data_IF_759772303252
#
_entry.id   IF_759772303252
#
_cell.length_a   1.000
_cell.length_b   1.000
_cell.length_c   1.000
_cell.angle_alpha   90.00
_cell.angle_beta   90.00
_cell.angle_gamma   90.00
#
_symmetry.space_group_name_H-M   'P 1'
#
loop_
_entity.id
_entity.type
_entity.pdbx_description
1 polymer ?
#
# COMPACT_ATOMS: atom_id res chain seq x y z
N UNK A 1 9.64 14.81 -11.23
CA UNK A 1 9.99 15.65 -10.50
C UNK A 1 11.15 16.00 -9.94
N UNK A 2 11.74 17.52 -9.97
CA UNK A 2 13.20 17.35 -9.60
C UNK A 2 12.99 18.39 -8.36
N UNK A 3 13.36 17.88 -7.04
CA UNK A 3 13.34 18.93 -5.62
C UNK A 3 14.98 19.45 -5.25
N UNK A 4 14.81 21.12 -5.28
CA UNK A 4 16.30 21.22 -4.81
C UNK A 4 16.07 21.80 -3.37
N UNK A 5 16.49 20.80 -2.45
CA UNK A 5 16.38 20.46 -1.16
C UNK A 5 17.19 22.02 -0.33
N UNK A 6 17.84 22.12 -0.73
CA UNK A 6 19.24 22.95 -0.56
C UNK A 6 18.40 24.65 -0.43
N UNK A 7 17.21 25.22 -1.26
CA UNK A 7 16.80 26.75 -1.78
C UNK A 7 15.28 26.15 -1.52
N UNK A 8 15.13 24.91 -0.47
CA UNK A 8 13.84 24.30 -0.02
C UNK A 8 12.65 24.24 -1.12
N UNK A 9 12.84 24.88 -2.52
CA UNK A 9 11.87 24.99 -3.42
C UNK A 9 11.62 23.68 -4.20
N UNK A 10 10.17 23.31 -4.52
CA UNK A 10 9.91 21.98 -5.02
C UNK A 10 8.90 22.21 -6.83
N UNK A 11 10.12 21.73 -7.73
CA UNK A 11 9.31 22.28 -9.26
C UNK A 11 9.18 20.87 -9.88
N UNK A 12 7.62 21.60 -10.14
CA UNK A 12 7.07 20.68 -11.36
C UNK A 12 6.22 20.91 -12.12
N UNK A 13 6.95 20.10 -13.47
CA UNK A 13 6.90 20.26 -14.61
C UNK A 13 5.37 19.59 -15.12
N UNK A 14 4.94 20.10 -15.73
CA UNK A 14 3.68 19.76 -17.05
C UNK A 14 3.72 20.40 -18.05
N UNK A 15 2.62 19.80 -18.91
CA UNK A 15 2.86 19.60 -20.46
C UNK A 15 3.06 21.30 -21.12
N UNK A 16 4.20 21.82 -20.98
CA UNK A 16 4.93 22.94 -21.42
C UNK A 16 4.67 24.32 -20.00
N UNK A 17 4.37 23.81 -18.92
CA UNK A 17 4.49 24.80 -17.54
C UNK A 17 4.84 24.10 -16.76
N UNK A 18 5.88 25.48 -15.49
CA UNK A 18 6.55 25.16 -14.79
C UNK A 18 6.33 25.86 -13.83
N UNK A 19 5.87 24.92 -12.21
CA UNK A 19 5.08 25.80 -11.35
C UNK A 19 6.23 25.59 -10.36
N UNK A 20 6.64 26.77 -9.63
CA UNK A 20 6.98 26.68 -8.20
C UNK A 20 6.30 26.42 -6.74
N UNK A 21 7.00 25.84 -5.86
CA UNK A 21 6.46 25.83 -4.36
C UNK A 21 7.69 25.88 -3.29
N UNK A 22 7.00 27.25 -2.59
CA UNK A 22 8.01 27.11 -1.54
C UNK A 22 8.19 26.05 -0.49
N UNK A 23 8.32 25.54 0.06
CA UNK A 23 7.99 24.00 0.88
C UNK A 23 7.94 24.65 2.12
N UNK A 24 9.37 25.47 2.49
CA UNK A 24 8.95 25.93 4.25
C UNK A 24 7.39 26.69 4.70
N UNK A 25 7.11 27.21 2.99
CA UNK A 25 5.66 28.59 3.29
C UNK A 25 5.15 27.45 3.64
N UNK A 26 4.72 26.21 2.85
CA UNK A 26 3.72 25.33 2.73
C UNK A 26 3.93 24.84 3.62
N UNK A 27 4.77 23.95 4.46
CA UNK A 27 4.77 23.70 5.67
C UNK A 27 4.19 24.52 6.91
N UNK A 28 4.45 26.06 6.82
CA UNK A 28 3.90 26.51 7.99
C UNK A 28 2.88 25.97 8.57
N UNK A 29 2.42 25.42 9.39
CA UNK A 29 0.85 25.03 10.38
C UNK A 29 0.23 26.65 10.54
N UNK A 30 -0.75 27.26 10.14
CA UNK A 30 -1.62 28.08 9.95
C UNK A 30 -2.50 28.25 11.56
N UNK A 31 -1.96 27.76 12.78
CA UNK A 31 -1.68 27.76 13.94
C UNK A 31 -0.35 28.44 14.52
N UNK A 32 -0.56 29.22 14.99
CA UNK A 32 0.63 30.24 15.70
C UNK A 32 0.00 30.08 16.80
N UNK A 33 -0.77 28.72 17.54
CA UNK A 33 -0.60 28.41 18.92
C UNK A 33 0.44 28.06 19.59
N UNK A 34 1.26 28.80 20.55
CA UNK A 34 2.65 28.55 21.48
C UNK A 34 2.87 26.89 21.17
N UNK A 35 4.01 26.39 20.85
CA UNK A 35 4.24 24.99 20.89
C UNK A 35 4.21 24.39 21.90
N UNK A 36 2.65 23.40 21.84
CA UNK A 36 1.79 23.06 23.11
C UNK A 36 2.81 21.90 23.37
N UNK A 37 3.48 22.16 24.84
CA UNK A 37 4.31 21.01 25.62
C UNK A 37 3.30 19.52 25.40
N UNK A 38 3.35 19.18 24.71
CA UNK A 38 2.87 17.62 24.88
C UNK A 38 3.35 16.86 26.36
N UNK A 39 2.34 16.24 26.60
CA UNK A 39 3.16 15.39 27.99
C UNK A 39 2.57 14.14 27.51
N UNK A 40 3.62 13.17 27.51
CA UNK A 40 3.66 11.99 27.43
C UNK A 40 3.34 10.96 28.44
N UNK A 41 2.07 10.11 28.18
CA UNK A 41 2.50 9.64 29.34
C UNK A 41 1.97 7.58 28.86
N UNK A 42 2.97 7.33 29.53
CA UNK A 42 3.65 5.89 28.99
C UNK A 42 2.30 4.18 29.57
N UNK A 43 1.35 4.95 28.82
CA UNK A 43 0.28 3.87 29.22
C UNK A 43 0.96 2.02 28.71
N UNK A 44 1.34 1.42 30.17
CA UNK A 44 1.53 0.00 30.10
C UNK A 44 0.60 -0.63 29.99
N UNK A 45 0.36 -0.98 28.50
CA UNK A 45 -0.59 -1.88 27.93
C UNK A 45 0.13 -3.61 28.70
N UNK A 46 -0.81 -3.73 30.03
CA UNK A 46 -0.72 -5.44 30.36
C UNK A 46 -1.40 -6.28 28.72
N UNK A 47 -0.92 -6.45 28.18
CA UNK A 47 -1.13 -7.86 27.67
C UNK A 47 -1.83 -8.60 28.61
N UNK A 48 -2.83 -8.16 29.08
CA UNK A 48 -4.18 -9.14 29.10
C UNK A 48 -4.12 -9.98 27.31
N UNK A 49 -4.25 -10.79 27.54
CA UNK A 49 -4.29 -11.70 26.71
C UNK A 49 -6.14 -11.39 25.51
N UNK A 50 -6.02 -10.48 25.22
CA UNK A 50 -7.09 -10.35 24.22
C UNK A 50 -7.14 -11.54 23.75
N UNK A 51 -8.23 -12.09 23.88
CA UNK A 51 -8.66 -13.23 22.95
C UNK A 51 -8.54 -12.55 21.45
N UNK A 52 -7.36 -13.41 20.53
CA UNK A 52 -7.59 -12.93 19.65
C UNK A 52 -9.21 -13.30 18.91
N UNK A 53 -10.20 -11.94 19.17
CA UNK A 53 -11.45 -12.02 18.13
C UNK A 53 -10.33 -10.63 17.29
N UNK A 54 -9.89 -11.39 16.34
CA UNK A 54 -10.39 -10.92 15.15
C UNK A 54 -11.10 -10.22 14.63
N UNK A 55 -11.58 -9.37 14.94
CA UNK A 55 -12.85 -8.03 14.80
C UNK A 55 -11.83 -6.91 14.14
N UNK A 56 -11.45 -7.57 12.83
CA UNK A 56 -11.04 -6.99 11.87
C UNK A 56 -12.22 -6.52 11.43
N UNK A 57 -12.03 -5.34 10.99
CA UNK A 57 -12.95 -4.45 9.86
C UNK A 57 -13.87 -5.33 8.73
N UNK A 58 -14.91 -5.01 8.67
CA UNK A 58 -15.15 -6.33 7.13
C UNK A 58 -14.70 -5.77 5.94
N UNK A 59 -13.51 -4.67 5.60
CA UNK A 59 -12.99 -4.72 5.03
C UNK A 59 -11.69 -5.67 4.37
N UNK A 60 -10.83 -5.81 5.87
CA UNK A 60 -9.57 -6.78 5.73
C UNK A 60 -10.19 -8.37 5.65
N UNK A 61 -11.24 -8.63 6.03
CA UNK A 61 -11.42 -10.01 5.55
C UNK A 61 -12.32 -9.97 4.02
N UNK A 62 -12.95 -9.49 3.81
CA UNK A 62 -13.21 -9.45 2.36
C UNK A 62 -12.33 -9.30 1.37
N UNK A 63 -11.01 -8.77 1.93
CA UNK A 63 -9.82 -8.71 0.69
C UNK A 63 -9.11 -9.88 0.71
N UNK A 64 -8.95 -10.52 1.93
CA UNK A 64 -8.63 -11.81 2.64
C UNK A 64 -9.06 -12.87 1.82
N UNK A 65 -10.81 -13.05 1.94
CA UNK A 65 -11.28 -13.61 0.88
C UNK A 65 -11.43 -13.71 -0.53
N UNK A 66 -11.16 -12.17 -0.79
CA UNK A 66 -11.32 -11.94 -2.44
C UNK A 66 -9.57 -12.54 -2.69
N UNK A 67 -8.82 -12.41 -1.96
CA UNK A 67 -7.47 -12.74 -2.74
C UNK A 67 -7.61 -14.71 -2.11
N UNK A 68 -8.17 -14.64 -1.60
CA UNK A 68 -8.33 -16.68 -1.22
C UNK A 68 -8.87 -17.22 -2.55
N UNK A 69 -10.17 -17.04 -2.94
CA UNK A 69 -11.09 -17.35 -4.08
C UNK A 69 -9.65 -16.63 -5.73
N UNK A 70 -9.10 -15.59 -5.66
CA UNK A 70 -8.27 -15.56 -6.73
C UNK A 70 -7.05 -16.38 -7.07
N UNK A 71 -6.65 -16.65 -5.78
CA UNK A 71 -5.46 -17.70 -6.00
C UNK A 71 -6.16 -19.35 -6.41
N UNK A 72 -7.19 -19.37 -5.67
CA UNK A 72 -8.20 -20.91 -6.43
C UNK A 72 -8.37 -20.98 -7.97
N UNK A 73 -8.69 -20.20 -8.62
CA UNK A 73 -8.95 -19.77 -9.89
C UNK A 73 -7.56 -19.68 -10.53
N UNK A 74 -6.37 -19.17 -10.23
CA UNK A 74 -4.88 -19.00 -10.66
C UNK A 74 -4.68 -20.68 -10.60
N UNK A 75 -5.21 -21.77 -9.38
CA UNK A 75 -4.63 -22.71 -9.58
C UNK A 75 -5.12 -23.69 -10.32
N UNK A 76 -6.62 -23.55 -10.43
CA UNK A 76 -7.12 -24.01 -11.88
C UNK A 76 -6.53 -23.81 -13.33
N UNK A 77 -6.45 -22.35 -13.69
CA UNK A 77 -5.91 -22.42 -14.39
C UNK A 77 -4.64 -23.00 -15.30
N UNK A 78 -3.73 -22.87 -14.09
CA UNK A 78 -2.43 -23.56 -14.14
C UNK A 78 -2.37 -25.40 -14.30
N UNK A 79 -4.03 -25.82 -13.62
CA UNK A 79 -3.73 -27.31 -13.86
C UNK A 79 -4.51 -27.66 -15.22
N UNK A 80 -5.30 -26.55 -15.95
CA UNK A 80 -5.42 -26.94 -16.91
C UNK A 80 -4.64 -26.54 -18.37
N UNK A 81 -3.18 -25.42 -17.99
CA UNK A 81 -2.56 -25.43 -18.97
C UNK A 81 -1.52 -26.33 -19.30
N UNK A 82 -1.52 -27.08 -17.81
CA UNK A 82 -0.48 -28.46 -17.84
C UNK A 82 -0.92 -29.65 -18.17
N UNK A 83 -2.06 -29.23 -18.25
CA UNK A 83 -2.94 -30.80 -18.71
C UNK A 83 -2.81 -30.60 -20.48
N UNK A 84 -3.18 -29.48 -21.20
CA UNK A 84 -3.23 -29.21 -22.31
C UNK A 84 -1.42 -29.31 -22.97
N UNK A 85 -0.62 -28.66 -22.28
CA UNK A 85 0.94 -29.18 -22.74
C UNK A 85 1.56 -30.87 -22.62
N UNK A 86 0.79 -31.64 -21.52
CA UNK A 86 0.71 -32.83 -21.39
C UNK A 86 0.24 -33.94 -22.24
N UNK A 87 -1.23 -33.35 -22.86
CA UNK A 87 -2.17 -33.61 -24.36
C UNK A 87 -1.70 -33.58 -25.32
N UNK A 88 -0.78 -32.66 -25.61
CA UNK A 88 0.25 -31.87 -26.67
C UNK A 88 1.50 -33.08 -27.19
N UNK A 89 1.74 -33.77 -26.27
CA UNK A 89 3.07 -34.38 -26.33
C UNK A 89 2.45 -35.95 -27.01
N UNK A 90 1.34 -36.34 -26.85
CA UNK A 90 1.40 -37.65 -28.26
C UNK A 90 0.80 -37.08 -29.30
N UNK A 91 2.26 -37.74 -30.07
CA UNK A 91 2.92 -37.93 -31.76
C UNK A 91 2.66 -36.97 -32.83
N UNK A 92 4.48 -36.56 -32.32
CA UNK A 92 4.65 -36.38 -33.70
C UNK A 92 4.76 -37.08 -34.67
N UNK A 93 3.92 -37.47 -35.76
CA UNK A 93 4.51 -38.38 -36.76
C UNK A 93 6.31 -38.54 -36.93
N UNK A 94 6.29 -39.86 -36.94
CA UNK A 94 8.01 -40.01 -37.47
C UNK A 94 8.07 -40.13 -39.24
#
# INVERSE_FOLDING_TARGET
ALIDVEMGELMLRTDGDQIMFNVFEAMKRHDEEEPQCYRVEVIEVIEDKCKVQTSFPSLEKGLVDSMDAQEAEWSREIEIFLQQLDGGLEEAPK
#
